data_IF_181721405100
#
_entry.id   IF_181721405100
#
_cell.length_a   1.000
_cell.length_b   1.000
_cell.length_c   1.000
_cell.angle_alpha   90.00
_cell.angle_beta   90.00
_cell.angle_gamma   90.00
#
_symmetry.space_group_name_H-M   'P 1'
#
loop_
_entity.id
_entity.type
_entity.pdbx_description
1 polymer ?
#
# COMPACT_ATOMS: atom_id res chain seq x y z
N UNK A 1 4.24 -4.41 -14.12
CA UNK A 1 5.11 -4.69 -14.81
C UNK A 1 5.77 -6.50 -14.94
N UNK A 2 4.14 -7.40 -15.12
CA UNK A 2 4.32 -8.51 -15.47
C UNK A 2 5.25 -9.03 -16.59
N UNK A 3 5.23 -7.92 -17.79
CA UNK A 3 5.97 -8.43 -18.72
C UNK A 3 7.54 -8.43 -18.56
N UNK A 4 8.24 -8.25 -17.30
CA UNK A 4 9.28 -8.68 -16.64
C UNK A 4 9.80 -9.92 -16.25
N UNK A 5 8.49 -10.67 -16.07
CA UNK A 5 8.73 -12.34 -15.72
C UNK A 5 9.35 -12.79 -16.41
N UNK A 6 10.65 -14.04 -15.73
CA UNK A 6 11.51 -14.47 -16.31
C UNK A 6 11.01 -15.83 -15.50
N UNK A 7 10.91 -16.44 -16.53
CA UNK A 7 10.32 -18.26 -15.56
C UNK A 7 11.65 -19.25 -15.49
N UNK A 8 12.78 -18.58 -16.38
CA UNK A 8 14.05 -19.58 -16.22
C UNK A 8 14.24 -19.41 -14.32
N UNK A 9 14.41 -18.10 -14.47
CA UNK A 9 15.15 -17.05 -13.09
C UNK A 9 14.29 -16.71 -12.37
N UNK A 10 12.94 -16.59 -12.13
CA UNK A 10 12.16 -16.33 -11.30
C UNK A 10 10.34 -17.29 -10.89
N UNK A 11 11.22 -17.82 -9.62
CA UNK A 11 10.56 -19.04 -9.17
C UNK A 11 9.41 -18.92 -7.55
N UNK A 12 10.37 -17.62 -7.47
CA UNK A 12 9.15 -17.46 -6.13
C UNK A 12 8.74 -15.45 -6.36
N UNK A 13 7.91 -14.79 -6.51
CA UNK A 13 7.26 -14.10 -7.20
C UNK A 13 6.03 -13.28 -6.41
N UNK A 14 5.95 -12.42 -6.12
CA UNK A 14 5.43 -11.63 -4.99
C UNK A 14 3.96 -10.61 -6.10
N UNK A 15 2.70 -10.64 -5.64
CA UNK A 15 1.61 -9.95 -6.47
C UNK A 15 1.75 -8.50 -5.87
N UNK A 16 2.55 -8.21 -4.95
CA UNK A 16 2.92 -7.05 -4.37
C UNK A 16 1.07 -6.81 -3.65
N UNK A 17 0.85 -5.56 -2.78
CA UNK A 17 -0.20 -5.91 -1.94
C UNK A 17 -1.60 -4.91 -2.42
N UNK A 18 -2.86 -5.35 -2.00
CA UNK A 18 -3.59 -4.37 -2.82
C UNK A 18 -3.88 -2.86 -3.29
N UNK A 19 -2.56 -2.27 -2.21
CA UNK A 19 -2.69 -0.71 -2.20
C UNK A 19 -1.85 -0.35 -3.29
N UNK A 20 -0.57 -1.35 -3.91
CA UNK A 20 0.31 -1.48 -4.56
C UNK A 20 -0.17 -1.62 -5.92
N UNK A 21 -1.11 -2.60 -6.27
CA UNK A 21 -1.80 -2.87 -7.57
C UNK A 21 -2.95 -1.67 -7.67
N UNK A 22 -3.68 -0.92 -6.44
CA UNK A 22 -4.30 0.31 -7.10
C UNK A 22 -3.99 1.62 -7.22
N UNK A 23 -2.43 1.82 -6.66
CA UNK A 23 -1.61 3.24 -6.90
C UNK A 23 -0.64 2.93 -8.14
N UNK A 24 0.03 2.07 -8.65
CA UNK A 24 0.93 1.63 -9.75
C UNK A 24 0.50 2.01 -11.00
N UNK A 25 -0.73 1.72 -11.41
CA UNK A 25 -1.27 1.98 -12.72
C UNK A 25 -1.31 3.18 -12.48
N UNK A 26 -2.27 4.54 -11.82
CA UNK A 26 -2.18 5.65 -11.89
C UNK A 26 -0.91 6.47 -12.01
N UNK A 27 0.00 6.27 -11.02
CA UNK A 27 1.32 6.75 -10.61
C UNK A 27 2.08 6.46 -12.32
N UNK A 28 2.06 5.26 -12.88
CA UNK A 28 2.76 4.86 -14.25
C UNK A 28 2.19 5.83 -15.14
N UNK A 29 0.76 5.65 -15.72
CA UNK A 29 0.64 6.94 -16.52
C UNK A 29 0.59 8.06 -15.86
N UNK A 30 0.50 9.01 -15.16
CA UNK A 30 1.24 9.96 -14.69
C UNK A 30 2.58 10.51 -15.00
N UNK A 31 3.32 9.27 -15.01
CA UNK A 31 5.09 9.13 -14.41
C UNK A 31 5.29 9.47 -15.91
N UNK A 32 4.49 8.67 -17.35
CA UNK A 32 4.92 8.34 -18.59
C UNK A 32 4.62 9.70 -19.63
N UNK A 33 3.37 10.28 -19.02
CA UNK A 33 3.05 11.40 -19.10
C UNK A 33 3.47 12.64 -18.81
N UNK A 34 3.50 12.81 -18.14
CA UNK A 34 4.28 14.25 -17.15
C UNK A 34 5.66 13.99 -16.35
N UNK A 35 6.10 12.95 -15.75
CA UNK A 35 6.89 13.14 -15.40
C UNK A 35 6.43 13.45 -13.73
N UNK A 36 7.21 12.56 -12.81
CA UNK A 36 6.59 12.63 -11.54
C UNK A 36 7.86 12.94 -10.44
N UNK A 37 7.86 14.09 -9.68
CA UNK A 37 8.97 14.30 -9.43
C UNK A 37 9.20 14.09 -7.98
N UNK A 38 8.14 14.30 -7.09
CA UNK A 38 7.60 13.90 -5.80
C UNK A 38 6.16 13.19 -5.43
N UNK A 39 6.09 12.63 -4.84
CA UNK A 39 4.22 11.74 -4.38
C UNK A 39 4.12 11.74 -2.71
N UNK A 40 3.62 11.70 -2.43
CA UNK A 40 2.63 11.91 -0.95
C UNK A 40 1.04 11.32 -1.66
N UNK A 41 1.14 9.68 -0.39
CA UNK A 41 -0.39 9.03 -1.04
C UNK A 41 -0.94 8.56 0.18
N UNK A 42 -2.18 8.74 0.72
CA UNK A 42 -2.51 7.75 1.41
C UNK A 42 -3.70 7.20 1.31
N UNK A 43 -3.92 6.04 1.91
CA UNK A 43 -5.03 5.39 1.71
C UNK A 43 -6.10 5.29 2.74
N UNK A 44 -7.26 5.57 2.44
CA UNK A 44 -8.23 5.20 3.30
C UNK A 44 -8.72 3.78 3.28
N UNK A 45 -8.16 2.96 4.20
CA UNK A 45 -8.34 1.48 4.05
C UNK A 45 -9.01 0.65 4.86
N UNK A 46 -9.75 -0.65 4.84
CA UNK A 46 -10.98 -1.40 5.47
C UNK A 46 -9.66 -1.57 6.72
N UNK A 47 -10.41 -2.02 7.70
CA UNK A 47 -9.63 -2.88 8.70
C UNK A 47 -9.75 -4.45 8.13
N UNK A 48 -8.73 -5.11 8.73
CA UNK A 48 -8.21 -6.47 8.14
C UNK A 48 -8.13 -7.13 9.16
N UNK A 49 -8.03 -8.32 9.13
CA UNK A 49 -7.56 -9.63 10.08
C UNK A 49 -6.10 -9.41 10.60
N UNK A 50 -5.36 -8.25 10.27
CA UNK A 50 -4.28 -7.96 11.44
C UNK A 50 -4.67 -6.74 12.44
N UNK A 51 -5.32 -6.05 12.38
CA UNK A 51 -6.11 -4.87 13.37
C UNK A 51 -6.95 -6.03 14.14
N UNK A 52 -7.47 -5.44 15.32
CA UNK A 52 -7.95 -6.18 16.81
C UNK A 52 -9.42 -5.39 16.81
N UNK A 53 -10.24 -6.58 17.20
CA UNK A 53 -11.58 -6.64 16.97
C UNK A 53 -12.12 -5.63 18.56
N UNK A 54 -11.25 -5.82 19.53
CA UNK A 54 -11.19 -4.98 20.87
C UNK A 54 -10.06 -4.97 21.17
N UNK A 55 -9.53 -3.99 21.88
CA UNK A 55 -8.04 -3.83 22.61
C UNK A 55 -7.75 -4.90 22.82
N UNK A 56 -6.30 -5.17 22.61
CA UNK A 56 -5.16 -6.34 22.43
C UNK A 56 -4.48 -6.40 21.98
N UNK A 57 -3.01 -6.65 22.46
CA UNK A 57 -1.47 -6.23 22.13
C UNK A 57 -1.57 -6.88 20.32
N UNK A 58 -0.47 -5.69 20.42
CA UNK A 58 -0.09 -5.97 18.83
C UNK A 58 0.90 -4.89 18.91
N UNK A 59 2.45 -5.89 18.02
CA UNK A 59 4.21 -4.86 17.76
C UNK A 59 3.45 -3.12 17.56
N UNK A 60 2.15 -2.77 16.75
CA UNK A 60 1.98 -1.49 16.09
C UNK A 60 0.78 -1.53 17.19
N UNK A 61 0.80 -0.67 17.96
CA UNK A 61 0.06 0.42 19.31
C UNK A 61 -0.96 0.92 18.74
N UNK A 62 -0.95 1.30 17.56
CA UNK A 62 -2.20 2.08 17.20
C UNK A 62 -3.27 0.72 15.83
N UNK A 63 -2.88 0.07 15.91
CA UNK A 63 -2.99 -1.67 15.49
C UNK A 63 -3.66 -2.25 16.27
N UNK A 64 -3.24 -2.16 17.54
CA UNK A 64 -3.25 -3.21 18.80
C UNK A 64 -4.93 -2.78 19.22
N UNK A 65 -5.66 -1.31 19.00
CA UNK A 65 -6.84 -0.71 19.33
C UNK A 65 -8.49 -1.22 18.64
N UNK A 66 -9.14 -1.56 18.69
CA UNK A 66 -10.65 -1.61 18.29
C UNK A 66 -11.25 -0.99 17.18
N UNK A 67 -10.69 -2.27 15.87
CA UNK A 67 -10.62 -1.96 14.26
C UNK A 67 -12.03 -0.88 14.07
N UNK A 68 -12.88 -1.33 14.74
CA UNK A 68 -14.55 -1.18 14.24
C UNK A 68 -14.99 0.25 14.79
N UNK A 69 -14.28 0.89 15.94
CA UNK A 69 -14.55 2.12 16.31
C UNK A 69 -13.35 3.22 16.36
N UNK A 70 -11.92 2.82 15.33
CA UNK A 70 -11.21 3.63 15.69
C UNK A 70 -10.62 4.05 14.29
N UNK A 71 -10.46 5.27 13.81
CA UNK A 71 -9.84 5.95 12.54
C UNK A 71 -8.05 5.91 12.99
N UNK A 72 -7.40 4.28 12.29
CA UNK A 72 -6.15 3.70 13.23
C UNK A 72 -4.92 4.10 12.03
N UNK A 73 -4.30 5.63 12.28
CA UNK A 73 -3.02 5.93 11.74
C UNK A 73 -1.73 4.44 11.53
N UNK A 74 -1.08 4.83 10.42
CA UNK A 74 -0.28 3.20 10.26
C UNK A 74 0.21 3.53 8.74
N UNK A 75 1.67 3.07 8.82
CA UNK A 75 2.27 2.87 8.14
C UNK A 75 2.11 1.55 6.85
N UNK A 76 2.26 2.09 5.52
CA UNK A 76 2.14 1.12 4.34
C UNK A 76 3.13 1.09 3.71
N UNK A 77 3.40 -0.38 3.05
CA UNK A 77 4.18 -0.65 2.42
C UNK A 77 4.15 -0.47 0.93
N UNK A 78 3.09 0.20 0.19
CA UNK A 78 2.82 0.34 -1.16
C UNK A 78 3.39 1.39 -1.59
N UNK A 79 3.94 2.59 -1.20
CA UNK A 79 4.70 3.10 -1.68
C UNK A 79 6.00 3.25 -2.10
N UNK A 80 6.77 2.03 -1.28
CA UNK A 80 7.86 1.44 -1.63
C UNK A 80 7.79 0.35 -2.54
N UNK A 81 6.83 -0.73 -2.57
CA UNK A 81 6.44 -1.19 -3.66
C UNK A 81 6.16 -1.30 -4.69
N UNK A 82 5.59 0.36 -5.14
CA UNK A 82 5.55 1.06 -5.91
C UNK A 82 7.04 1.21 -6.97
N UNK A 83 7.78 1.38 -6.19
CA UNK A 83 9.36 1.71 -6.68
C UNK A 83 9.96 0.70 -7.25
N UNK A 84 9.45 -0.78 -6.63
CA UNK A 84 9.91 -1.80 -7.28
C UNK A 84 9.08 -2.03 -8.83
N UNK A 85 8.26 -1.80 -8.75
CA UNK A 85 7.29 -2.22 -10.01
C UNK A 85 7.80 -0.86 -11.31
N UNK A 86 7.87 0.37 -10.29
CA UNK A 86 8.36 1.17 -11.69
C UNK A 86 9.69 1.80 -11.01
N UNK A 87 10.89 1.30 -11.29
CA UNK A 87 12.08 2.08 -10.74
C UNK A 87 12.60 3.49 -10.77
N UNK A 88 12.10 3.98 -11.73
CA UNK A 88 12.38 5.76 -11.98
C UNK A 88 11.71 6.76 -10.67
N UNK A 89 10.73 5.85 -10.01
CA UNK A 89 10.46 6.66 -8.59
C UNK A 89 11.08 5.84 -7.42
N UNK A 90 12.39 5.15 -7.34
CA UNK A 90 12.54 5.22 -6.10
C UNK A 90 13.00 6.34 -5.50
N UNK A 91 12.70 6.63 -4.40
CA UNK A 91 13.07 7.24 -3.28
C UNK A 91 12.21 9.06 -3.85
N UNK A 92 10.85 8.97 -4.79
CA UNK A 92 10.03 10.03 -5.33
C UNK A 92 9.08 9.95 -4.13
N UNK A 93 8.38 8.79 -4.03
CA UNK A 93 6.87 8.61 -3.65
C UNK A 93 6.96 7.65 -2.19
N UNK A 94 6.13 8.25 -0.72
CA UNK A 94 5.80 7.88 0.50
C UNK A 94 4.66 7.93 0.26
N UNK A 95 4.06 6.99 1.47
CA UNK A 95 2.69 7.32 1.78
C UNK A 95 2.71 6.75 3.40
N UNK A 96 1.22 6.93 3.07
CA UNK A 96 0.51 6.48 5.00
C UNK A 96 -1.12 5.38 4.36
N UNK A 97 -1.25 5.14 5.67
CA UNK A 97 -2.78 4.49 5.84
C UNK A 97 -3.49 4.83 6.76
N UNK A 98 -4.82 5.38 6.80
CA UNK A 98 -5.65 5.13 7.76
C UNK A 98 -6.86 3.70 7.50
N UNK A 99 -6.88 2.90 8.66
CA UNK A 99 -7.98 1.83 8.58
C UNK A 99 -8.61 2.51 9.32
N UNK A 100 -10.01 2.41 8.50
CA UNK A 100 -11.26 3.24 8.83
C UNK A 100 -12.54 1.82 9.04
N UNK A 101 -13.33 1.93 10.23
CA UNK A 101 -14.67 1.27 10.48
C UNK A 101 -15.64 0.91 9.22
N UNK A 102 -14.96 0.26 7.97
CA UNK A 102 -15.92 -0.82 6.86
C UNK A 102 -14.81 -1.89 6.76
N UNK A 103 -15.90 -3.03 6.55
CA UNK A 103 -15.58 -4.07 6.42
C UNK A 103 -14.61 -4.39 5.18
N UNK A 104 -14.51 -3.77 3.87
CA UNK A 104 -13.96 -3.67 3.28
C UNK A 104 -14.36 -2.62 1.80
N UNK A 105 -13.54 -2.77 0.70
CA UNK A 105 -13.30 -1.62 0.00
C UNK A 105 -12.51 -0.63 0.05
N UNK A 106 -11.52 0.09 -0.09
CA UNK A 106 -10.79 1.13 -0.19
C UNK A 106 -9.98 2.24 -1.20
N UNK A 107 -9.79 3.69 -1.09
CA UNK A 107 -9.51 4.56 -1.63
C UNK A 107 -7.88 4.99 -1.52
N UNK A 108 -7.31 5.14 -2.21
CA UNK A 108 -6.21 6.26 -2.69
C UNK A 108 -6.08 7.15 -3.31
#
# INVERSE_FOLDING_TARGET
NEDRYDPAKHRIISNASCTTNCIAPVVKVLHQSFGVSKGLMSTIHAYTNDQRILDMFHKDLRRARAAAMNIIPTTTGAAKAVTMVIPELQGRIHGLAFRVPVSTVSLV
#
